data_IF_447029283044
#
_entry.id   IF_447029283044
#
_cell.length_a   1.000
_cell.length_b   1.000
_cell.length_c   1.000
_cell.angle_alpha   90.00
_cell.angle_beta   90.00
_cell.angle_gamma   90.00
#
_symmetry.space_group_name_H-M   'P 1'
#
loop_
_entity.id
_entity.type
_entity.pdbx_description
1 polymer ?
#
# COMPACT_ATOMS: atom_id res chain seq x y z
N UNK A 1 -18.19 -0.30 -26.79
CA UNK A 1 -18.27 -1.25 -25.33
C UNK A 1 -16.96 -1.92 -25.35
N UNK A 2 -16.53 -2.17 -24.11
CA UNK A 2 -15.29 -2.97 -24.07
C UNK A 2 -15.91 -4.29 -23.14
N UNK A 3 -15.35 -5.05 -24.01
CA UNK A 3 -15.91 -6.87 -23.44
C UNK A 3 -15.22 -6.93 -22.15
N UNK A 4 -16.36 -7.37 -21.29
CA UNK A 4 -16.01 -8.16 -19.85
C UNK A 4 -14.85 -9.40 -20.43
N UNK A 5 -13.67 -9.12 -19.29
CA UNK A 5 -12.84 -10.38 -19.85
C UNK A 5 -13.16 -11.45 -18.62
N UNK A 6 -12.55 -12.69 -19.32
CA UNK A 6 -13.33 -13.52 -18.37
C UNK A 6 -11.73 -14.24 -17.80
N UNK A 7 -12.00 -14.99 -16.61
CA UNK A 7 -11.00 -15.53 -16.04
C UNK A 7 -11.23 -16.59 -15.02
N UNK A 8 -10.39 -17.54 -15.24
CA UNK A 8 -10.42 -18.71 -14.14
C UNK A 8 -10.41 -18.49 -12.90
N UNK A 9 -11.40 -18.46 -11.82
CA UNK A 9 -11.12 -17.94 -10.13
C UNK A 9 -9.57 -18.43 -9.79
N UNK A 10 -9.35 -19.40 -10.37
CA UNK A 10 -8.09 -19.77 -9.49
C UNK A 10 -6.70 -19.09 -10.04
N UNK A 11 -6.84 -18.92 -11.15
CA UNK A 11 -5.64 -17.91 -11.94
C UNK A 11 -5.73 -16.07 -11.37
N UNK A 12 -7.64 -15.77 -11.41
CA UNK A 12 -7.46 -14.31 -10.65
C UNK A 12 -7.32 -14.72 -9.54
N UNK A 13 -7.74 -15.65 -8.72
CA UNK A 13 -7.26 -15.52 -6.75
C UNK A 13 -5.60 -15.39 -7.02
N UNK A 14 -4.88 -16.17 -7.71
CA UNK A 14 -3.21 -16.32 -7.44
C UNK A 14 -2.69 -14.84 -7.73
N UNK A 15 -3.07 -14.35 -8.51
CA UNK A 15 -2.95 -13.00 -9.28
C UNK A 15 -3.25 -11.76 -8.07
N UNK A 16 -4.36 -12.02 -7.36
CA UNK A 16 -4.55 -10.90 -6.34
C UNK A 16 -3.96 -11.52 -4.90
N UNK A 17 -3.67 -12.71 -4.32
CA UNK A 17 -2.77 -12.92 -3.53
C UNK A 17 -1.26 -12.30 -3.87
N UNK A 18 -0.71 -12.68 -4.85
CA UNK A 18 0.50 -11.94 -4.93
C UNK A 18 0.90 -10.22 -5.11
N UNK A 19 -0.35 -10.01 -5.29
CA UNK A 19 -0.58 -8.51 -5.67
C UNK A 19 -1.02 -8.32 -3.93
N UNK A 20 -1.24 -8.67 -3.30
CA UNK A 20 -1.35 -8.38 -1.25
C UNK A 20 -0.35 -8.69 -0.60
N UNK A 21 0.47 -9.60 -1.17
CA UNK A 21 1.42 -9.91 -0.98
C UNK A 21 2.99 -8.97 -0.93
N UNK A 22 3.02 -8.67 -2.32
CA UNK A 22 4.14 -7.40 -2.54
C UNK A 22 3.16 -6.28 -2.37
N UNK A 23 2.36 -5.58 -1.59
CA UNK A 23 1.96 -4.05 -1.21
C UNK A 23 1.94 -4.59 0.63
N UNK A 24 1.49 -5.80 0.70
CA UNK A 24 2.26 -6.43 2.45
C UNK A 24 4.08 -6.01 2.46
N UNK A 25 4.70 -6.22 1.88
CA UNK A 25 6.16 -6.17 1.79
C UNK A 25 6.34 -4.63 1.92
N UNK A 26 5.76 -3.82 0.78
CA UNK A 26 5.90 -2.81 0.64
C UNK A 26 5.84 -1.60 1.75
N UNK A 27 4.83 -2.41 3.11
CA UNK A 27 3.69 -1.68 4.07
C UNK A 27 4.97 -2.20 5.58
N UNK A 28 5.10 -3.36 5.08
CA UNK A 28 6.05 -4.29 6.33
C UNK A 28 7.62 -3.08 6.15
N UNK A 29 8.07 -2.97 4.81
CA UNK A 29 9.17 -1.94 4.95
C UNK A 29 8.77 -0.72 5.75
N UNK A 30 7.82 0.15 5.28
CA UNK A 30 7.66 1.64 5.32
C UNK A 30 7.18 1.70 6.43
N UNK A 31 6.29 0.65 7.37
CA UNK A 31 6.48 1.34 9.01
C UNK A 31 7.29 1.01 10.11
N UNK A 32 8.46 -0.10 9.40
CA UNK A 32 9.91 -0.35 10.25
C UNK A 32 10.89 1.20 9.97
N UNK A 33 10.31 1.57 8.51
CA UNK A 33 10.91 2.81 8.38
C UNK A 33 10.85 3.90 8.61
N UNK A 34 9.01 4.20 8.71
CA UNK A 34 8.36 5.35 9.62
C UNK A 34 8.71 5.16 11.11
N UNK A 35 8.96 3.78 11.42
CA UNK A 35 9.29 4.19 12.68
C UNK A 35 10.77 4.65 13.30
N UNK A 36 11.55 4.51 12.93
CA UNK A 36 13.10 4.81 12.33
C UNK A 36 13.10 6.34 12.76
N UNK A 37 12.36 6.67 11.72
CA UNK A 37 12.74 8.24 11.12
C UNK A 37 11.43 9.34 12.37
N UNK A 38 10.53 8.37 12.98
CA UNK A 38 10.01 9.24 13.74
C UNK A 38 10.49 9.29 15.34
N UNK A 39 11.27 8.11 15.25
CA UNK A 39 12.18 8.39 16.87
C UNK A 39 13.31 9.36 16.65
N UNK A 40 13.50 9.47 15.09
CA UNK A 40 15.19 10.42 15.09
C UNK A 40 13.91 11.67 15.25
N UNK A 41 13.00 12.75 14.63
CA UNK A 41 12.38 12.93 14.97
C UNK A 41 11.68 13.57 16.36
N UNK A 42 11.33 12.94 17.18
CA UNK A 42 11.04 12.29 18.42
C UNK A 42 12.40 13.16 19.23
N UNK A 43 13.54 12.31 18.99
CA UNK A 43 14.75 13.17 19.92
C UNK A 43 15.48 14.17 19.75
N UNK A 44 15.35 14.72 18.35
CA UNK A 44 15.60 15.93 18.01
C UNK A 44 14.53 16.59 19.04
N UNK A 45 13.10 16.84 18.66
CA UNK A 45 12.22 17.94 19.77
C UNK A 45 12.78 17.33 20.89
N UNK A 46 13.14 16.13 21.81
CA UNK A 46 13.58 15.84 22.78
C UNK A 46 14.49 16.62 23.18
N UNK A 47 15.70 17.09 22.38
CA UNK A 47 17.11 17.52 22.79
C UNK A 47 16.46 19.36 22.87
N UNK A 48 15.56 20.17 21.72
CA UNK A 48 15.58 20.91 21.55
C UNK A 48 14.54 21.79 22.99
N UNK A 49 13.51 20.42 23.85
CA UNK A 49 12.84 20.98 24.66
C UNK A 49 13.27 20.72 26.19
N UNK A 50 14.86 20.43 26.02
CA UNK A 50 15.81 20.80 26.87
C UNK A 50 17.05 21.04 27.24
N UNK A 51 17.32 21.89 26.12
CA UNK A 51 18.52 22.27 25.92
C UNK A 51 18.12 24.37 26.37
N UNK A 52 17.51 25.05 26.67
CA UNK A 52 16.87 26.09 26.75
C UNK A 52 16.68 26.94 25.62
N UNK A 53 16.68 26.22 24.74
CA UNK A 53 16.12 27.10 23.19
C UNK A 53 14.77 28.11 23.79
N UNK A 54 14.55 29.16 22.94
CA UNK A 54 13.39 29.57 23.31
C UNK A 54 12.19 28.76 22.24
N UNK A 55 10.88 29.33 23.20
CA UNK A 55 9.40 28.41 22.57
C UNK A 55 9.63 27.66 20.96
N UNK A 56 9.62 26.90 20.72
CA UNK A 56 9.39 25.60 20.33
C UNK A 56 8.13 25.26 20.14
N UNK A 57 7.95 24.81 19.28
CA UNK A 57 6.58 24.23 18.34
C UNK A 57 6.76 22.39 18.34
N UNK A 58 6.18 22.04 19.01
CA UNK A 58 5.51 20.31 19.21
C UNK A 58 4.94 20.18 17.88
N UNK A 59 5.53 19.51 16.57
CA UNK A 59 4.65 18.60 15.41
C UNK A 59 5.44 17.52 14.89
N UNK A 60 4.77 16.37 15.13
CA UNK A 60 5.08 15.63 14.50
C UNK A 60 4.60 15.79 12.97
N UNK A 61 5.66 15.23 11.68
CA UNK A 61 5.01 15.67 10.07
C UNK A 61 4.90 14.43 9.28
N UNK A 62 5.17 12.88 9.72
CA UNK A 62 5.38 12.13 9.06
C UNK A 62 4.07 11.18 8.71
N UNK A 63 3.93 11.20 7.48
CA UNK A 63 2.72 10.57 6.61
C UNK A 63 2.58 9.06 7.55
N UNK A 64 1.93 8.65 8.20
CA UNK A 64 1.34 7.05 8.37
C UNK A 64 0.87 6.18 7.48
N UNK A 65 2.53 5.35 7.33
CA UNK A 65 2.11 3.93 6.40
C UNK A 65 0.41 3.37 6.72
N UNK A 66 -0.22 3.64 5.76
CA UNK A 66 -1.70 2.63 6.01
C UNK A 66 -1.76 1.61 4.87
N UNK A 67 -2.26 0.60 5.92
CA UNK A 67 -2.43 -0.55 5.23
C UNK A 67 -3.89 -1.22 4.91
N UNK A 68 -3.34 -1.52 3.41
CA UNK A 68 -4.35 -1.77 2.71
C UNK A 68 -4.73 -3.09 2.09
N UNK A 69 -4.12 -4.39 2.91
CA UNK A 69 -4.39 -5.57 2.71
C UNK A 69 -6.08 -6.17 2.92
N UNK A 70 -6.39 -5.58 3.85
CA UNK A 70 -7.99 -5.90 4.04
C UNK A 70 -8.55 -6.19 2.64
N UNK A 71 -8.54 -4.63 1.64
CA UNK A 71 -9.51 -4.42 0.26
C UNK A 71 -8.94 -6.28 -0.63
N UNK A 72 -7.63 -6.61 -0.66
CA UNK A 72 -7.50 -7.57 -1.25
C UNK A 72 -7.80 -8.80 -0.57
N UNK A 73 -8.00 -8.83 0.39
CA UNK A 73 -8.41 -10.27 1.38
C UNK A 73 -9.92 -10.46 1.19
N UNK A 74 -10.50 -8.91 0.60
CA UNK A 74 -12.29 -9.34 0.26
C UNK A 74 -12.30 -10.50 -0.95
N UNK A 75 -11.66 -9.72 -1.97
CA UNK A 75 -11.35 -10.05 -3.33
C UNK A 75 -10.86 -11.38 -3.22
N UNK A 76 -9.92 -11.98 -2.61
CA UNK A 76 -9.42 -13.24 -2.21
C UNK A 76 -10.56 -14.49 -1.81
N UNK A 77 -11.19 -13.93 -0.72
CA UNK A 77 -12.06 -14.70 -0.22
C UNK A 77 -13.83 -14.77 -1.00
N UNK A 78 -13.95 -13.74 -1.61
CA UNK A 78 -14.86 -13.85 -3.11
C UNK A 78 -14.79 -14.39 -3.77
N UNK A 79 -13.44 -14.78 -4.36
CA UNK A 79 -13.26 -16.02 -4.88
C UNK A 79 -12.84 -17.52 -4.71
N UNK A 80 -12.64 -17.35 -2.93
CA UNK A 80 -12.24 -18.58 -2.84
C UNK A 80 -14.09 -19.47 -2.36
N UNK A 81 -15.03 -17.85 -2.19
CA UNK A 81 -16.08 -18.96 -1.65
C UNK A 81 -17.15 -19.09 -3.10
N UNK A 82 -16.94 -18.40 -4.29
CA UNK A 82 -17.51 -18.77 -5.38
C UNK A 82 -17.81 -19.75 -5.80
N UNK A 83 -18.72 -20.59 -6.27
CA UNK A 83 -18.68 -22.23 -6.78
C UNK A 83 -18.45 -21.24 -8.34
N UNK A 84 -18.88 -20.75 -9.23
CA UNK A 84 -18.10 -20.49 -10.49
C UNK A 84 -16.56 -20.94 -10.65
N UNK A 85 -16.32 -21.37 -11.96
CA UNK A 85 -15.19 -21.67 -12.64
C UNK A 85 -14.40 -20.71 -12.85
N UNK A 86 -15.36 -19.92 -13.52
CA UNK A 86 -14.91 -18.14 -14.46
C UNK A 86 -15.17 -17.00 -13.92
N UNK A 87 -15.04 -16.15 -13.65
CA UNK A 87 -15.67 -14.73 -13.33
C UNK A 87 -14.96 -13.94 -14.42
N UNK A 88 -16.34 -13.08 -14.83
CA UNK A 88 -16.35 -12.04 -16.20
C UNK A 88 -15.62 -10.63 -14.99
N UNK A 89 -15.11 -9.76 -15.03
CA UNK A 89 -14.46 -8.73 -15.25
C UNK A 89 -14.79 -7.56 -15.65
N UNK A 90 -15.08 -6.76 -15.30
CA UNK A 90 -15.10 -4.93 -15.48
C UNK A 90 -14.48 -4.09 -15.57
N UNK A 91 -13.73 -3.19 -16.37
CA UNK A 91 -12.66 -2.78 -16.65
C UNK A 91 -12.27 -2.20 -15.57
N UNK A 92 -12.88 -1.61 -14.11
CA UNK A 92 -12.31 -0.80 -13.40
C UNK A 92 -11.72 -2.17 -12.37
N UNK A 93 -12.24 -3.40 -12.30
CA UNK A 93 -12.39 -4.74 -11.22
C UNK A 93 -11.00 -5.31 -12.38
N UNK A 94 -10.18 -5.46 -13.85
CA UNK A 94 -9.62 -5.43 -14.15
C UNK A 94 -7.89 -4.97 -14.11
N UNK A 95 -8.38 -3.64 -13.64
CA UNK A 95 -7.52 -2.73 -13.47
C UNK A 95 -7.04 -2.68 -12.12
N UNK A 96 -8.13 -2.64 -10.98
CA UNK A 96 -7.52 -3.10 -9.69
C UNK A 96 -7.08 -4.85 -9.73
N UNK A 97 -7.62 -5.42 -9.59
CA UNK A 97 -7.83 -7.17 -9.39
C UNK A 97 -6.24 -7.73 -10.27
N UNK A 98 -5.87 -6.95 -11.63
CA UNK A 98 -5.08 -7.45 -12.27
C UNK A 98 -3.85 -6.72 -12.53
N UNK A 99 -4.27 -5.55 -13.16
CA UNK A 99 -3.31 -4.66 -13.14
C UNK A 99 -2.48 -3.67 -11.76
N UNK A 100 -3.02 -4.31 -10.52
CA UNK A 100 -3.06 -3.84 -9.03
C UNK A 100 -2.88 -2.42 -9.32
N UNK A 101 -3.37 -1.63 -9.83
CA UNK A 101 -3.94 -0.03 -9.68
C UNK A 101 -5.18 0.07 -9.11
N UNK A 102 -4.97 0.38 -7.74
CA UNK A 102 -6.24 0.53 -7.11
C UNK A 102 -6.05 2.28 -7.09
N UNK A 103 -7.29 2.62 -6.31
CA UNK A 103 -7.65 4.66 -6.71
C UNK A 103 -6.39 4.98 -5.25
N UNK A 104 -6.23 3.80 -4.30
CA UNK A 104 -5.29 4.41 -3.35
C UNK A 104 -3.85 4.35 -3.62
N UNK A 105 -3.63 3.71 -4.97
CA UNK A 105 -2.33 2.97 -5.11
C UNK A 105 -1.13 3.77 -5.36
N UNK A 106 -1.38 5.15 -5.83
CA UNK A 106 -0.37 5.83 -6.43
C UNK A 106 -0.33 6.96 -4.93
N UNK A 107 -1.11 7.10 -4.21
CA UNK A 107 -1.24 8.08 -2.97
C UNK A 107 -0.44 7.02 -1.71
N UNK A 108 -0.61 5.74 -1.67
CA UNK A 108 0.27 4.78 -0.84
C UNK A 108 1.62 4.75 -1.19
N UNK A 109 2.17 4.66 -2.60
CA UNK A 109 3.47 4.53 -3.02
C UNK A 109 4.22 5.78 -3.03
N UNK A 110 4.04 7.35 -3.13
CA UNK A 110 4.19 8.53 -2.85
C UNK A 110 4.74 8.66 -1.37
N UNK A 111 3.49 8.13 -0.58
CA UNK A 111 3.93 8.95 0.99
C UNK A 111 4.81 7.74 1.70
N UNK A 112 4.78 6.22 1.16
CA UNK A 112 6.05 5.23 1.56
C UNK A 112 7.01 5.38 1.03
N UNK A 113 7.47 5.78 -0.38
CA UNK A 113 8.70 6.44 -0.63
C UNK A 113 9.79 6.65 -0.10
N UNK A 114 9.73 7.40 1.31
CA UNK A 114 10.48 8.17 2.51
C UNK A 114 10.99 6.83 3.07
N UNK A 115 10.00 5.99 3.31
CA UNK A 115 10.31 4.38 3.73
C UNK A 115 10.49 3.44 3.82
N UNK A 116 10.17 3.15 1.95
CA UNK A 116 10.62 1.86 1.98
C UNK A 116 11.38 2.41 0.49
N UNK A 117 12.12 1.74 0.25
CA UNK A 117 12.35 1.35 -1.17
C UNK A 117 11.88 -0.04 -2.59
N UNK A 118 11.40 -0.35 -2.06
CA UNK A 118 10.38 -1.20 -2.94
C UNK A 118 9.21 -0.07 -3.10
N UNK A 119 8.58 0.78 -2.70
CA UNK A 119 8.03 1.84 -2.49
C UNK A 119 8.26 2.68 -3.80
N UNK A 120 9.36 2.97 -3.34
CA UNK A 120 10.20 4.17 -4.25
C UNK A 120 10.81 3.44 -5.60
N UNK A 121 10.66 2.20 -5.80
CA UNK A 121 10.65 1.81 -7.08
C UNK A 121 9.45 1.73 -7.93
N UNK A 122 8.59 0.87 -6.81
CA UNK A 122 7.44 0.91 -7.65
C UNK A 122 6.81 2.21 -8.38
N UNK A 123 7.07 3.42 -7.90
CA UNK A 123 6.39 4.74 -8.06
C UNK A 123 7.31 5.16 -9.18
N UNK A 124 8.45 4.62 -9.55
CA UNK A 124 9.16 4.60 -10.62
C UNK A 124 9.06 4.19 -12.13
N UNK A 125 8.65 2.54 -12.10
CA UNK A 125 7.83 2.38 -12.80
C UNK A 125 6.72 2.13 -13.55
N UNK A 126 5.80 3.04 -12.59
CA UNK A 126 4.57 3.62 -12.89
C UNK A 126 4.50 4.71 -13.28
N UNK A 127 5.28 5.86 -13.25
CA UNK A 127 5.47 7.17 -13.94
C UNK A 127 5.81 7.42 -15.06
#
# INVERSE_FOLDING_TARGET
MFREMTFKVEDLREIVEKNRDEHRQIFTEAIEGYRMQAVEEIEALLKRATDGSAAFEVRLSLPLPKDHTREYNAVIEMLRLTSDVEVGLNQQEFTQYVMDDWDWMRDFLVSNAAYSMTAASNLKQRS
#
